data_IF_031116204810
#
_entry.id   IF_031116204810
#
_cell.length_a   1.000
_cell.length_b   1.000
_cell.length_c   1.000
_cell.angle_alpha   90.00
_cell.angle_beta   90.00
_cell.angle_gamma   90.00
#
_symmetry.space_group_name_H-M   'P 1'
#
loop_
_entity.id
_entity.type
_entity.pdbx_description
1 polymer ?
#
# COMPACT_ATOMS: atom_id res chain seq x y z
N UNK A 1 -5.80 21.89 9.45
CA UNK A 1 -4.67 21.67 7.86
C UNK A 1 -4.71 19.59 8.10
N UNK A 2 -4.74 18.98 7.26
CA UNK A 2 -5.41 17.78 6.99
C UNK A 2 -4.39 16.57 7.56
N UNK A 3 -4.94 15.32 7.81
CA UNK A 3 -3.46 14.44 8.56
C UNK A 3 -3.15 13.59 6.67
N UNK A 4 -3.37 14.51 5.76
CA UNK A 4 -3.24 13.68 4.82
C UNK A 4 -1.94 15.15 4.24
N UNK A 5 -1.78 16.42 4.51
CA UNK A 5 -1.21 17.62 4.18
C UNK A 5 0.51 17.15 5.47
N UNK A 6 -0.21 16.76 6.61
CA UNK A 6 0.86 16.44 7.30
C UNK A 6 2.12 15.44 7.26
N UNK A 7 1.13 14.34 6.20
CA UNK A 7 2.38 12.99 5.90
C UNK A 7 2.54 13.56 4.91
N UNK A 8 2.26 14.87 3.76
CA UNK A 8 3.26 14.84 2.94
C UNK A 8 4.82 15.51 3.57
N UNK A 9 4.34 16.55 4.44
CA UNK A 9 5.27 17.46 4.79
C UNK A 9 6.04 16.48 6.04
N UNK A 10 6.08 15.56 6.86
CA UNK A 10 6.47 15.38 7.33
C UNK A 10 6.11 13.61 7.97
N UNK A 11 6.12 12.71 6.82
CA UNK A 11 5.08 11.49 6.63
C UNK A 11 6.03 10.27 7.60
N UNK A 12 6.90 10.66 8.47
CA UNK A 12 7.85 9.67 9.62
C UNK A 12 6.95 10.44 10.71
N UNK A 13 6.62 11.27 11.24
CA UNK A 13 6.15 11.66 12.20
C UNK A 13 4.24 11.25 12.53
N UNK A 14 3.56 11.55 10.88
CA UNK A 14 2.33 11.46 10.76
C UNK A 14 2.19 9.79 10.94
N UNK A 15 2.94 9.16 10.16
CA UNK A 15 2.54 7.77 9.97
C UNK A 15 3.37 6.96 11.68
N UNK A 16 4.13 7.43 12.37
CA UNK A 16 4.36 6.65 13.62
C UNK A 16 2.82 7.36 14.45
N UNK A 17 2.39 8.55 14.77
CA UNK A 17 0.67 8.84 15.17
C UNK A 17 0.02 8.03 14.78
N UNK A 18 -0.30 7.99 13.25
CA UNK A 18 -1.49 7.69 12.69
C UNK A 18 -1.90 6.10 12.05
N UNK A 19 -2.83 5.74 11.83
CA UNK A 19 -3.00 4.61 11.08
C UNK A 19 -3.85 4.77 10.04
N UNK A 20 -4.03 4.25 8.73
CA UNK A 20 -4.72 4.50 7.80
C UNK A 20 -5.00 2.78 7.41
N UNK A 21 -6.28 3.39 6.43
CA UNK A 21 -7.07 2.30 5.66
C UNK A 21 -7.52 3.12 3.80
N UNK A 22 -7.00 2.31 3.23
CA UNK A 22 -7.12 3.00 1.33
C UNK A 22 -8.49 1.67 1.10
N UNK A 23 -9.20 2.58 1.15
CA UNK A 23 -10.69 2.38 0.34
C UNK A 23 -10.76 1.98 -1.08
N UNK A 24 -10.07 0.95 -1.36
CA UNK A 24 -10.34 1.27 -2.87
C UNK A 24 -11.84 0.18 -3.60
N UNK A 25 -12.50 0.26 -2.71
CA UNK A 25 -13.99 -0.61 -3.49
C UNK A 25 -14.63 0.18 -4.24
N UNK A 26 -14.68 1.64 -4.08
CA UNK A 26 -14.97 2.39 -5.04
C UNK A 26 -14.66 2.76 -6.41
N UNK A 27 -13.21 2.20 -6.29
CA UNK A 27 -11.90 2.62 -7.58
C UNK A 27 -12.14 1.80 -8.41
N UNK A 28 -12.16 1.89 -9.69
CA UNK A 28 -11.58 1.20 -10.81
C UNK A 28 -10.47 1.19 -11.59
N UNK A 29 -10.10 0.41 -11.60
CA UNK A 29 -8.65 -0.22 -12.51
C UNK A 29 -9.50 -0.53 -13.65
N UNK A 30 -8.21 -0.75 -14.80
CA UNK A 30 -8.05 -1.08 -16.08
C UNK A 30 -7.49 -2.65 -16.17
N UNK A 31 -7.94 -3.16 -17.01
CA UNK A 31 -7.15 -4.17 -17.11
C UNK A 31 -6.16 -4.72 -17.89
N UNK A 32 -4.55 -5.00 -17.82
CA UNK A 32 -3.99 -5.27 -18.97
C UNK A 32 -4.19 -6.25 -19.77
N UNK A 33 -3.70 -6.61 -21.22
CA UNK A 33 -3.49 -7.64 -21.79
C UNK A 33 -3.34 -9.14 -20.75
N UNK A 34 -3.00 -8.56 -20.06
CA UNK A 34 -2.53 -10.44 -19.24
C UNK A 34 -3.91 -10.03 -18.41
N UNK A 35 -4.95 -11.05 -18.56
CA UNK A 35 -6.22 -11.05 -17.91
C UNK A 35 -6.06 -11.61 -15.94
N UNK A 36 -5.19 -11.38 -15.63
CA UNK A 36 -4.40 -11.36 -14.23
C UNK A 36 -3.34 -10.10 -14.25
N UNK A 37 -3.35 -9.08 -14.61
CA UNK A 37 -3.00 -8.06 -14.27
C UNK A 37 -3.57 -7.12 -14.34
N UNK A 38 -3.65 -5.63 -13.48
CA UNK A 38 -4.52 -4.39 -13.59
C UNK A 38 -3.50 -3.33 -13.95
N UNK A 39 -3.70 -2.23 -14.34
CA UNK A 39 -3.07 -0.99 -13.62
C UNK A 39 -3.62 -0.08 -13.33
N UNK A 40 -3.35 0.16 -12.59
CA UNK A 40 -3.23 1.65 -11.97
C UNK A 40 -2.82 2.97 -12.67
N UNK A 41 -2.56 3.98 -11.03
CA UNK A 41 -2.53 5.15 -12.22
C UNK A 41 -2.80 6.76 -11.09
N UNK A 42 -3.03 7.79 -11.50
CA UNK A 42 -2.86 8.99 -10.66
C UNK A 42 -4.19 8.71 -10.30
N UNK A 43 -4.12 9.13 -8.85
CA UNK A 43 -5.15 9.77 -8.04
C UNK A 43 -5.61 11.15 -7.20
N UNK A 44 -6.30 11.05 -6.66
CA UNK A 44 -6.74 11.90 -5.54
C UNK A 44 -7.08 11.41 -4.55
N UNK A 45 -6.47 11.39 -3.26
CA UNK A 45 -6.28 10.89 -1.91
C UNK A 45 -7.66 11.73 -1.31
N UNK A 46 -8.84 11.35 -0.62
CA UNK A 46 -9.60 11.93 -0.19
C UNK A 46 -9.70 11.23 1.21
N UNK A 47 -9.44 12.90 1.87
CA UNK A 47 -9.69 12.10 3.89
C UNK A 47 -11.14 11.71 3.98
N UNK A 48 -11.99 10.92 3.97
CA UNK A 48 -13.39 10.27 4.63
C UNK A 48 -13.76 10.49 5.92
N UNK A 49 -12.65 10.78 6.77
CA UNK A 49 -12.21 11.17 8.40
C UNK A 49 -12.09 9.65 8.54
N UNK A 50 -12.23 9.71 10.03
CA UNK A 50 -11.76 8.75 11.25
C UNK A 50 -12.76 8.03 11.77
N UNK A 51 -12.28 6.52 11.77
CA UNK A 51 -13.41 5.13 12.36
C UNK A 51 -12.74 4.75 12.78
N UNK A 52 -13.16 4.04 13.90
CA UNK A 52 -12.28 3.51 15.13
C UNK A 52 -10.79 3.99 15.49
N UNK A 53 -10.37 5.02 15.28
CA UNK A 53 -9.22 5.78 15.02
C UNK A 53 -7.99 5.54 14.65
N UNK A 54 -8.72 4.74 13.57
CA UNK A 54 -7.92 4.79 11.70
C UNK A 54 -8.42 6.17 10.65
N UNK A 55 -7.70 6.24 9.97
CA UNK A 55 -8.39 7.35 8.63
C UNK A 55 -8.25 6.76 7.83
N UNK A 56 -9.52 7.04 7.07
CA UNK A 56 -10.23 6.50 5.80
C UNK A 56 -9.81 6.87 4.72
N UNK A 57 -8.98 6.81 3.81
CA UNK A 57 -8.53 7.14 2.72
C UNK A 57 -9.14 7.09 1.52
N UNK A 58 -10.53 7.41 0.69
CA UNK A 58 -11.09 7.06 -0.53
C UNK A 58 -9.96 7.51 -2.19
N UNK A 59 -10.27 6.82 -3.01
CA UNK A 59 -9.50 7.40 -4.67
C UNK A 59 -10.98 7.81 -5.50
N UNK A 60 -10.02 9.05 -5.80
CA UNK A 60 -10.72 9.76 -7.23
C UNK A 60 -9.58 9.33 -8.56
N UNK A 61 -10.10 9.29 -9.50
CA UNK A 61 -9.21 9.56 -10.72
C UNK A 61 -8.37 11.01 -10.71
N UNK A 62 -7.31 10.67 -11.14
CA UNK A 62 -6.44 12.16 -11.46
C UNK A 62 -5.67 12.75 -10.54
N UNK A 63 -5.07 13.38 -10.32
CA UNK A 63 -4.05 14.33 -9.41
C UNK A 63 -3.21 14.02 -9.18
N UNK A 64 -2.41 14.09 -8.08
CA UNK A 64 -0.42 14.18 -7.94
C UNK A 64 -0.24 12.73 -7.33
N UNK A 65 -0.89 11.43 -6.45
CA UNK A 65 -0.71 10.77 -6.17
C UNK A 65 -1.01 9.44 -7.06
N UNK A 66 -0.83 8.16 -6.82
CA UNK A 66 -0.51 7.25 -7.36
C UNK A 66 -1.33 5.82 -6.75
N UNK A 67 -2.05 5.43 -7.00
CA UNK A 67 -2.16 3.80 -7.15
C UNK A 67 -1.98 2.51 -7.59
N UNK A 68 -1.56 1.66 -7.27
CA UNK A 68 -1.42 0.49 -7.77
C UNK A 68 -2.50 -0.65 -7.25
N UNK A 69 -2.79 -1.50 -7.90
CA UNK A 69 -4.18 -2.41 -7.58
C UNK A 69 -3.90 -3.57 -6.90
N UNK A 70 -4.64 -3.58 -6.01
CA UNK A 70 -4.54 -5.09 -5.55
C UNK A 70 -5.24 -6.18 -6.91
N UNK A 71 -4.78 -7.46 -7.45
CA UNK A 71 -5.63 -8.23 -7.90
C UNK A 71 -5.72 -9.78 -7.52
N UNK A 72 -6.97 -10.04 -7.40
CA UNK A 72 -6.51 -11.30 -6.82
C UNK A 72 -5.82 -12.03 -7.47
N UNK A 73 -5.35 -13.05 -7.10
CA UNK A 73 -4.10 -13.71 -7.53
C UNK A 73 -3.46 -13.72 -8.57
N UNK A 74 -3.01 -12.24 -8.97
CA UNK A 74 -2.69 -11.36 -10.04
C UNK A 74 -1.79 -10.51 -9.93
N UNK A 75 -1.57 -8.93 -10.66
CA UNK A 75 -0.46 -8.36 -10.28
C UNK A 75 -1.41 -7.10 -10.30
N UNK A 76 -1.19 -5.96 -9.60
CA UNK A 76 -1.74 -4.79 -9.98
C UNK A 76 -0.16 -3.81 -10.23
N UNK A 77 -0.19 -2.95 -10.88
CA UNK A 77 0.91 -2.00 -11.26
C UNK A 77 0.87 -0.34 -11.63
N UNK A 78 1.71 0.12 -10.87
CA UNK A 78 1.40 1.24 -11.50
C UNK A 78 2.45 2.08 -12.15
N UNK A 79 2.74 3.03 -12.98
CA UNK A 79 4.00 3.96 -13.41
C UNK A 79 3.81 5.70 -12.62
N UNK A 80 5.33 5.97 -11.84
CA UNK A 80 5.29 6.96 -11.03
C UNK A 80 6.31 7.99 -11.75
N UNK A 81 6.62 8.97 -12.41
CA UNK A 81 7.73 9.52 -12.52
C UNK A 81 8.69 9.53 -11.24
N UNK A 82 9.88 8.95 -12.01
CA UNK A 82 10.95 9.19 -11.10
C UNK A 82 11.59 10.43 -9.93
N UNK A 83 10.96 11.14 -11.02
CA UNK A 83 10.83 12.89 -10.45
C UNK A 83 9.59 13.52 -10.19
N UNK A 84 8.85 12.95 -9.43
CA UNK A 84 7.68 13.13 -8.61
C UNK A 84 8.09 13.79 -7.80
N UNK A 85 6.92 14.98 -7.02
CA UNK A 85 7.70 16.04 -6.24
C UNK A 85 7.57 15.48 -4.89
N UNK A 86 8.62 16.03 -3.97
CA UNK A 86 8.44 15.78 -2.39
C UNK A 86 6.87 15.73 -1.77
N UNK A 87 6.28 15.10 -1.32
CA UNK A 87 5.07 14.76 -0.67
C UNK A 87 4.00 13.67 -1.37
N UNK A 88 4.87 13.24 -2.57
CA UNK A 88 4.10 12.47 -3.59
C UNK A 88 4.01 11.25 -2.56
N UNK A 89 2.55 10.75 -2.71
CA UNK A 89 2.02 9.39 -2.05
C UNK A 89 1.79 8.53 -3.06
N UNK A 90 1.68 7.12 -2.59
CA UNK A 90 1.63 6.46 -3.82
C UNK A 90 0.86 4.74 -2.97
N UNK A 91 -0.22 4.68 -3.20
CA UNK A 91 -0.91 3.20 -1.81
C UNK A 91 -1.56 2.52 -2.88
N UNK A 92 -1.46 1.20 -2.24
CA UNK A 92 -2.29 0.30 -2.38
C UNK A 92 -3.76 -0.09 -1.53
N UNK A 93 -4.40 -1.14 -1.99
CA UNK A 93 -5.35 -2.05 -1.18
C UNK A 93 -4.65 -2.17 0.13
N UNK A 94 -4.78 -3.41 0.68
CA UNK A 94 -4.51 -3.74 2.26
C UNK A 94 -3.86 -5.15 1.64
N UNK A 95 -2.56 -5.56 2.41
CA UNK A 95 -1.66 -6.29 1.96
C UNK A 95 -1.89 -7.38 3.12
N UNK A 96 -1.52 -8.58 2.60
CA UNK A 96 -1.85 -9.67 3.52
C UNK A 96 -1.25 -11.23 2.86
N UNK A 97 -0.16 -11.84 3.15
CA UNK A 97 1.18 -12.45 2.41
C UNK A 97 1.13 -12.15 0.67
N UNK A 98 0.91 -10.88 0.29
CA UNK A 98 1.23 -10.19 -0.85
C UNK A 98 2.96 -9.45 -0.80
N UNK A 99 3.27 -9.53 -1.49
CA UNK A 99 4.55 -8.67 -1.95
C UNK A 99 4.48 -7.17 -2.43
N UNK A 100 5.11 -5.98 -1.95
CA UNK A 100 5.26 -5.43 -2.62
C UNK A 100 6.83 -4.88 -3.14
N UNK A 101 7.11 -4.49 -4.16
CA UNK A 101 8.12 -4.29 -5.32
C UNK A 101 7.58 -2.93 -6.12
N UNK A 102 8.82 -2.44 -6.22
CA UNK A 102 9.62 -1.66 -7.41
C UNK A 102 10.86 -1.35 -7.93
N UNK A 103 10.77 -1.02 -9.54
CA UNK A 103 12.10 -1.25 -10.21
C UNK A 103 12.14 0.44 -10.69
N UNK A 104 13.07 0.44 -11.06
CA UNK A 104 13.36 1.86 -12.23
C UNK A 104 13.43 1.53 -13.59
N UNK A 105 12.93 1.83 -14.16
CA UNK A 105 12.78 2.26 -15.80
C UNK A 105 13.16 3.03 -16.29
N UNK A 106 14.01 4.20 -16.37
CA UNK A 106 14.65 4.91 -17.27
C UNK A 106 13.90 6.20 -16.03
N UNK A 107 13.24 7.15 -16.41
CA UNK A 107 12.49 8.02 -15.64
C UNK A 107 11.21 7.68 -14.87
N UNK A 108 11.33 6.34 -14.65
CA UNK A 108 9.72 5.78 -14.21
C UNK A 108 10.09 4.69 -13.19
N UNK A 109 9.66 5.36 -12.13
CA UNK A 109 9.67 3.61 -11.08
C UNK A 109 8.14 3.44 -11.54
N UNK A 110 8.29 1.54 -11.41
CA UNK A 110 7.10 0.54 -11.67
C UNK A 110 6.84 0.50 -9.80
N UNK A 111 5.45 0.40 -9.63
CA UNK A 111 5.20 -0.17 -8.25
C UNK A 111 4.24 -1.11 -8.31
N UNK A 112 4.84 -2.41 -7.96
CA UNK A 112 3.99 -3.46 -8.07
C UNK A 112 3.14 -4.04 -7.05
N UNK A 113 1.76 -4.73 -6.92
CA UNK A 113 1.59 -5.34 -6.14
C UNK A 113 1.44 -7.14 -6.35
N UNK A 114 2.01 -7.78 -5.82
CA UNK A 114 2.15 -9.31 -6.08
C UNK A 114 1.37 -10.22 -5.32
N UNK A 115 0.58 -10.35 -5.74
CA UNK A 115 -0.30 -11.71 -5.02
C UNK A 115 0.57 -12.48 -4.92
N UNK A 116 0.01 -13.12 -3.29
CA UNK A 116 0.46 -14.24 -2.87
C UNK A 116 2.45 -14.37 -2.72
N UNK A 117 2.91 -13.08 -2.98
CA UNK A 117 4.34 -13.21 -3.15
C UNK A 117 4.80 -13.90 -4.57
N UNK A 118 4.21 -14.25 -5.28
CA UNK A 118 4.62 -15.50 -6.25
C UNK A 118 3.80 -14.92 -7.50
N UNK A 119 3.34 -14.00 -8.03
CA UNK A 119 2.53 -13.51 -9.13
C UNK A 119 3.66 -13.09 -9.61
N UNK A 120 4.47 -12.39 -9.82
CA UNK A 120 5.69 -11.20 -10.21
C UNK A 120 6.56 -12.19 -10.74
N UNK A 121 6.83 -11.95 -12.15
CA UNK A 121 7.81 -13.27 -12.35
C UNK A 121 7.27 -14.46 -13.22
N UNK A 122 6.22 -14.89 -12.82
CA UNK A 122 5.42 -15.83 -13.53
C UNK A 122 4.47 -15.72 -14.19
N UNK A 123 4.09 -14.67 -14.32
CA UNK A 123 2.48 -14.06 -15.23
C UNK A 123 3.22 -12.50 -15.57
N UNK A 124 4.32 -12.09 -15.43
CA UNK A 124 4.70 -11.10 -16.14
C UNK A 124 5.85 -10.80 -15.51
N UNK A 125 7.33 -10.87 -16.11
CA UNK A 125 8.49 -10.30 -16.13
C UNK A 125 8.24 -8.38 -15.08
N UNK A 126 9.11 -8.13 -14.02
CA UNK A 126 9.36 -7.26 -13.67
C UNK A 126 9.93 -6.28 -14.70
N UNK A 127 9.97 -5.11 -14.57
CA UNK A 127 10.90 -4.55 -15.99
C UNK A 127 11.51 -3.31 -15.01
N UNK A 128 12.58 -3.41 -15.58
CA UNK A 128 13.67 -2.44 -15.10
C UNK A 128 14.64 -2.78 -13.57
N UNK A 129 15.29 -2.14 -12.95
CA UNK A 129 16.03 -2.97 -12.18
C UNK A 129 15.58 -2.45 -10.62
N UNK A 130 15.62 -3.75 -9.91
CA UNK A 130 14.82 -3.86 -8.49
C UNK A 130 15.38 -2.73 -7.51
N UNK A 131 14.66 -1.66 -7.25
CA UNK A 131 15.00 -0.85 -5.83
C UNK A 131 14.66 -1.37 -4.46
N UNK A 132 13.79 -1.78 -4.87
CA UNK A 132 12.97 -2.66 -3.04
C UNK A 132 11.92 -4.05 -3.63
N UNK A 133 11.57 -4.69 -2.28
CA UNK A 133 10.90 -5.59 -3.06
C UNK A 133 10.79 -6.13 -0.92
N UNK A 134 9.68 -5.82 -0.80
CA UNK A 134 9.14 -6.18 0.68
C UNK A 134 8.04 -7.64 0.54
N UNK A 135 8.71 -8.63 1.07
CA UNK A 135 8.20 -9.70 1.16
C UNK A 135 7.54 -10.05 2.63
N UNK A 136 6.20 -10.68 2.80
CA UNK A 136 5.44 -11.64 3.64
C UNK A 136 5.73 -10.71 4.96
N UNK A 137 7.05 -12.00 5.69
CA UNK A 137 7.79 -12.47 6.40
C UNK A 137 8.33 -11.35 7.10
N UNK A 138 8.39 -9.91 6.12
CA UNK A 138 8.86 -8.51 6.88
C UNK A 138 8.46 -7.81 7.11
N UNK A 139 6.70 -7.63 7.26
CA UNK A 139 5.81 -6.94 7.70
C UNK A 139 4.92 -7.73 8.62
N UNK A 140 4.93 -9.03 8.24
CA UNK A 140 3.65 -10.52 9.08
C UNK A 140 4.57 -10.80 10.10
N UNK A 141 4.69 -9.81 11.16
CA UNK A 141 4.94 -10.54 12.29
C UNK A 141 4.38 -11.39 13.05
N UNK A 142 3.43 -11.76 12.78
CA UNK A 142 2.48 -12.87 13.38
C UNK A 142 2.67 -13.93 12.52
N UNK A 143 2.87 -15.09 13.36
CA UNK A 143 3.13 -16.20 12.89
C UNK A 143 2.31 -16.82 11.33
N UNK A 144 2.79 -16.59 10.61
CA UNK A 144 2.66 -17.78 8.69
C UNK A 144 2.49 -18.89 9.63
N UNK A 145 0.85 -19.88 9.79
CA UNK A 145 0.85 -20.87 9.82
C UNK A 145 -0.89 -21.19 10.32
N UNK A 146 -1.53 -20.75 10.87
CA UNK A 146 -2.63 -20.38 11.78
C UNK A 146 -3.99 -19.42 11.36
N UNK A 147 -4.56 -19.76 9.80
CA UNK A 147 -5.65 -19.21 9.35
C UNK A 147 -5.60 -17.39 9.30
N UNK A 148 -4.46 -17.09 8.58
CA UNK A 148 -4.70 -15.49 7.91
C UNK A 148 -5.59 -15.26 6.61
N UNK A 149 -6.43 -16.14 6.19
CA UNK A 149 -7.62 -15.45 6.40
C UNK A 149 -8.19 -15.59 7.47
N UNK A 150 -7.61 -14.68 8.62
CA UNK A 150 -8.85 -14.31 9.59
C UNK A 150 -10.04 -13.41 9.02
N UNK A 151 -11.34 -14.47 9.09
CA UNK A 151 -12.59 -13.75 9.29
C UNK A 151 -11.88 -14.51 10.96
N UNK A 152 -11.54 -13.54 12.02
CA UNK A 152 -12.11 -13.94 13.19
C UNK A 152 -13.59 -14.56 12.91
N UNK A 153 -13.65 -15.37 14.13
CA UNK A 153 -15.18 -15.89 14.38
C UNK A 153 -16.47 -14.68 14.14
N UNK A 154 -16.04 -13.10 14.23
CA UNK A 154 -16.76 -12.45 13.82
C UNK A 154 -17.37 -11.97 12.79
N UNK A 155 -16.04 -12.41 12.22
CA UNK A 155 -16.00 -11.96 10.59
C UNK A 155 -14.76 -11.01 9.72
N UNK A 156 -13.93 -10.44 10.95
CA UNK A 156 -12.98 -9.30 10.97
C UNK A 156 -11.63 -9.97 10.31
N UNK A 157 -10.95 -9.33 9.83
CA UNK A 157 -9.88 -9.11 9.24
C UNK A 157 -8.67 -8.33 9.59
N UNK A 158 -7.64 -8.93 9.75
CA UNK A 158 -6.35 -8.46 9.95
C UNK A 158 -5.30 -8.03 8.56
N UNK A 159 -5.41 -6.97 8.34
CA UNK A 159 -5.00 -6.26 6.58
C UNK A 159 -3.23 -5.21 6.98
N UNK A 160 -2.74 -5.52 6.38
CA UNK A 160 -1.27 -4.28 6.86
C UNK A 160 -1.67 -3.63 4.91
N UNK A 161 -1.85 -2.01 5.73
CA UNK A 161 -1.89 -1.07 4.88
C UNK A 161 -0.15 -0.60 4.72
N UNK A 162 0.09 -0.55 3.57
CA UNK A 162 1.16 -0.15 3.19
C UNK A 162 0.68 1.17 1.84
N UNK A 163 1.80 2.27 2.06
CA UNK A 163 2.03 3.78 1.54
C UNK A 163 3.33 3.96 1.41
N UNK A 164 4.07 4.61 0.39
CA UNK A 164 4.62 5.12 -0.04
C UNK A 164 4.70 6.71 -0.08
N UNK A 165 5.33 7.14 0.25
CA UNK A 165 5.85 8.81 0.40
C UNK A 165 7.04 8.93 -0.32
N UNK A 166 7.05 10.43 -1.35
CA UNK A 166 8.36 11.01 -1.32
C UNK A 166 8.81 11.83 -0.22
N UNK A 167 9.40 12.21 0.38
CA UNK A 167 10.27 13.39 1.62
C UNK A 167 11.87 13.08 1.34
N UNK A 168 11.75 14.48 1.25
CA UNK A 168 13.44 14.94 1.19
C UNK A 168 14.37 14.29 0.07
N UNK A 169 13.55 13.85 -1.02
CA UNK A 169 14.13 13.16 -2.21
C UNK A 169 14.23 11.94 -1.99
N UNK A 170 13.90 11.06 -1.00
CA UNK A 170 13.95 9.84 -0.81
C UNK A 170 12.65 8.92 -0.81
N UNK A 171 12.15 7.89 -1.41
CA UNK A 171 11.09 7.39 -1.54
C UNK A 171 10.86 6.54 -0.04
N UNK A 172 10.08 6.55 0.95
CA UNK A 172 9.71 6.01 1.90
C UNK A 172 8.50 5.08 2.16
N UNK A 173 8.45 3.90 2.34
CA UNK A 173 8.02 2.56 2.27
C UNK A 173 7.49 3.02 3.66
N UNK A 174 6.01 3.17 4.51
CA UNK A 174 5.37 2.38 5.28
C UNK A 174 4.50 1.39 5.17
N UNK A 175 4.14 0.82 6.55
CA UNK A 175 2.82 0.05 7.09
C UNK A 175 2.86 0.10 7.81
N UNK A 176 1.43 -0.12 7.96
CA UNK A 176 0.53 -0.24 9.47
C UNK A 176 -0.38 -1.43 9.32
N UNK A 177 0.02 -2.17 10.76
CA UNK A 177 -1.63 -3.38 11.06
C UNK A 177 -2.67 -2.54 11.09
N UNK A 178 -3.64 -3.33 10.84
CA UNK A 178 -4.98 -2.73 10.96
C UNK A 178 -6.02 -3.95 10.85
N UNK A 179 -6.93 -3.76 12.05
CA UNK A 179 -8.06 -4.91 11.71
C UNK A 179 -9.61 -4.42 11.08
N UNK A 180 -10.20 -5.04 10.50
CA UNK A 180 -11.25 -4.44 9.63
C UNK A 180 -12.36 -5.72 10.26
N UNK A 181 -13.63 -5.16 10.04
CA UNK A 181 -14.41 -5.98 10.64
C UNK A 181 -15.53 -6.65 9.71
N UNK A 182 -16.59 -7.75 10.19
CA UNK A 182 -16.99 -8.14 8.80
C UNK A 182 -17.92 -6.80 8.06
N UNK A 183 -17.99 -6.95 6.85
CA UNK A 183 -18.67 -6.23 5.84
C UNK A 183 -17.46 -4.96 5.48
N UNK A 184 -16.44 -4.75 6.40
CA UNK A 184 -15.72 -3.40 6.23
C UNK A 184 -16.20 -2.74 7.10
N UNK A 185 -17.15 -2.70 7.84
CA UNK A 185 -18.17 -1.94 8.92
C UNK A 185 -17.61 -2.03 10.49
N UNK A 186 -16.17 -1.69 10.94
CA UNK A 186 -16.03 -1.44 12.41
C UNK A 186 -16.01 -2.60 12.76
N UNK A 187 -14.41 -2.47 13.63
CA UNK A 187 -14.12 -1.74 13.85
C UNK A 187 -12.51 -1.96 13.56
N UNK A 188 -12.11 -0.75 13.34
CA UNK A 188 -10.55 -0.88 13.05
C UNK A 188 -9.92 -0.80 14.66
N UNK A 189 -9.20 -2.16 14.73
CA UNK A 189 -8.73 -1.70 16.33
C UNK A 189 -7.21 -1.81 16.12
N UNK A 190 -6.40 -0.86 16.56
CA UNK A 190 -4.73 -1.02 16.72
C UNK A 190 -4.61 -2.09 17.23
N UNK A 191 -3.57 -2.88 16.55
CA UNK A 191 -3.11 -3.86 17.00
C UNK A 191 -1.25 -3.85 17.26
N UNK A 192 -1.03 -3.34 18.39
CA UNK A 192 -0.17 -2.20 19.15
C UNK A 192 1.13 -3.59 19.93
N UNK A 193 2.19 -3.73 19.17
CA UNK A 193 3.73 -3.16 20.36
C UNK A 193 4.07 -2.44 19.58
N UNK A 194 4.60 -1.30 19.86
CA UNK A 194 5.90 -0.45 19.58
C UNK A 194 7.51 -1.44 19.17
N UNK A 195 7.62 -1.01 18.17
CA UNK A 195 8.75 -1.69 17.13
C UNK A 195 8.92 -3.18 16.62
N UNK A 196 7.11 -3.41 16.75
CA UNK A 196 6.99 -4.58 15.91
C UNK A 196 6.10 -4.38 14.65
N UNK A 197 4.87 -3.02 14.12
CA UNK A 197 4.03 -3.10 14.14
C UNK A 197 4.23 -1.40 12.56
N UNK A 198 5.28 -1.43 12.66
CA UNK A 198 5.28 0.18 11.57
C UNK A 198 6.91 -0.17 11.52
N UNK A 199 7.48 0.09 9.70
CA UNK A 199 8.80 -0.14 9.49
C UNK A 199 8.67 1.38 8.71
N UNK A 200 10.04 1.75 8.84
CA UNK A 200 9.95 2.81 7.47
C UNK A 200 11.41 2.57 6.81
N UNK A 201 11.03 1.70 5.25
CA UNK A 201 12.40 1.65 4.82
C UNK A 201 12.52 2.66 3.53
N UNK A 202 13.56 3.09 3.70
CA UNK A 202 13.91 3.98 2.70
C UNK A 202 14.08 3.77 1.58
N UNK A 203 14.48 3.75 0.02
CA UNK A 203 15.07 3.57 -1.09
C UNK A 203 15.24 4.55 -1.72
N UNK A 204 16.59 4.43 -2.34
CA UNK A 204 17.24 5.51 -3.52
C UNK A 204 16.77 5.58 -4.77
N UNK A 205 16.53 6.32 -5.12
CA UNK A 205 15.96 5.89 -6.67
C UNK A 205 17.66 6.56 -7.44
N UNK A 206 18.38 5.75 -8.42
CA UNK A 206 19.33 5.85 -8.94
C UNK A 206 19.42 7.21 -10.39
#
# INVERSE_FOLDING_TARGET
MSVLDDMRRNPEATILGEDFFVDVRGYKTKADATKHCEIGGAVTLVLEGKQGGVNRISLKAGGTDYYFPWVNRGIGECVVPANAPNGTIVVTGGMNGCAFHVTQSGNNLIFYHDADSCKLGVLKAPVGDQLCRVEPDLYMKIPYGETLVMEAKDGSAYLYQMMCVKHADRWKLFYSGIIIGPGISMPVKRSFTPGVSKFLLSFDVA
#
